data_IF_832199549642
#
_entry.id   IF_832199549642
#
_cell.length_a   1.000
_cell.length_b   1.000
_cell.length_c   1.000
_cell.angle_alpha   90.00
_cell.angle_beta   90.00
_cell.angle_gamma   90.00
#
_symmetry.space_group_name_H-M   'P 1'
#
loop_
_entity.id
_entity.type
_entity.pdbx_description
1 polymer ?
#
# COMPACT_ATOMS: atom_id res chain seq x y z
N UNK A 1 -9.42 58.47 16.39
CA UNK A 1 -7.80 57.97 15.86
C UNK A 1 -7.72 56.69 16.10
N UNK A 2 -7.47 56.40 15.31
CA UNK A 2 -7.31 54.58 15.10
C UNK A 2 -5.59 54.38 15.50
N UNK A 3 -5.38 53.94 16.77
CA UNK A 3 -4.12 53.64 17.18
C UNK A 3 -3.14 52.64 16.16
N UNK A 4 -2.46 52.94 15.55
CA UNK A 4 -1.80 51.78 14.27
C UNK A 4 -0.87 51.53 15.16
N UNK A 5 -1.18 50.06 15.14
CA UNK A 5 0.36 48.77 15.72
C UNK A 5 1.49 49.24 15.41
N UNK A 6 2.05 49.14 16.83
CA UNK A 6 3.90 49.75 16.70
C UNK A 6 4.49 48.91 15.78
N UNK A 7 5.50 48.88 15.52
CA UNK A 7 6.30 48.40 14.40
C UNK A 7 7.04 47.68 15.48
N UNK A 8 7.14 47.77 16.29
CA UNK A 8 8.09 46.81 17.18
C UNK A 8 7.01 45.73 17.80
N UNK A 9 6.21 45.96 17.87
CA UNK A 9 5.07 44.70 18.38
C UNK A 9 4.77 43.92 17.14
N UNK A 10 5.27 43.96 15.83
CA UNK A 10 5.32 43.55 14.23
C UNK A 10 6.21 42.79 14.90
N UNK A 11 7.65 43.49 14.85
CA UNK A 11 8.58 42.50 14.77
C UNK A 11 9.00 41.53 15.99
N UNK A 12 7.85 41.37 16.79
CA UNK A 12 8.14 40.73 18.16
C UNK A 12 7.21 39.45 17.49
N UNK A 13 6.27 39.69 16.65
CA UNK A 13 5.57 38.43 16.37
C UNK A 13 5.80 37.67 15.54
N UNK A 14 6.42 38.51 14.19
CA UNK A 14 7.12 37.80 12.90
C UNK A 14 8.67 36.99 14.03
N UNK A 15 9.33 37.06 14.86
CA UNK A 15 10.27 36.46 15.58
C UNK A 15 9.92 35.47 16.48
N UNK A 16 8.45 35.37 17.32
CA UNK A 16 8.02 34.64 17.72
C UNK A 16 7.57 33.36 16.63
N UNK A 17 6.56 33.29 15.52
CA UNK A 17 6.00 32.62 14.31
C UNK A 17 7.85 32.14 14.19
N UNK A 18 8.60 32.52 14.10
CA UNK A 18 9.83 32.23 13.45
C UNK A 18 10.48 31.38 14.00
N UNK A 19 10.44 31.30 15.73
CA UNK A 19 11.20 30.37 16.52
C UNK A 19 10.24 29.15 16.23
N UNK A 20 8.70 29.25 16.48
CA UNK A 20 7.45 28.22 16.42
C UNK A 20 7.94 27.45 15.32
N UNK A 21 8.23 28.16 14.18
CA UNK A 21 8.11 27.40 12.57
C UNK A 21 9.41 26.60 13.11
N UNK A 22 10.65 27.08 13.02
CA UNK A 22 12.07 25.88 13.04
C UNK A 22 11.17 24.83 13.93
N UNK A 23 10.82 25.32 14.86
CA UNK A 23 10.74 23.78 15.93
C UNK A 23 9.55 23.10 15.50
N UNK A 24 8.69 23.46 14.58
CA UNK A 24 7.28 22.71 14.10
C UNK A 24 7.43 21.91 12.88
N UNK A 25 8.05 22.46 11.75
CA UNK A 25 8.87 21.79 10.52
C UNK A 25 9.42 20.61 10.63
N UNK A 26 10.05 20.53 10.97
CA UNK A 26 11.18 18.71 11.56
C UNK A 26 10.10 17.36 12.03
N UNK A 27 9.35 17.64 13.10
CA UNK A 27 8.31 17.32 13.34
C UNK A 27 7.78 16.85 12.52
N UNK A 28 6.52 17.98 11.69
CA UNK A 28 6.03 17.89 11.04
C UNK A 28 6.31 16.50 10.13
N UNK A 29 7.36 16.62 9.15
CA UNK A 29 7.79 15.93 7.76
C UNK A 29 7.81 14.20 8.73
N UNK A 30 8.24 14.14 9.83
CA UNK A 30 8.17 12.54 10.53
C UNK A 30 6.71 11.86 10.95
N UNK A 31 5.68 12.90 11.00
CA UNK A 31 4.29 12.73 11.22
C UNK A 31 3.94 11.95 10.40
N UNK A 32 3.80 13.08 8.77
CA UNK A 32 3.56 12.77 7.59
C UNK A 32 4.07 11.29 7.12
N UNK A 33 5.85 10.71 7.27
CA UNK A 33 5.80 9.65 7.12
C UNK A 33 5.30 8.57 7.56
N UNK A 34 4.89 8.09 9.20
CA UNK A 34 4.53 7.66 10.01
C UNK A 34 2.92 7.41 9.30
N UNK A 35 2.17 8.37 9.24
CA UNK A 35 0.95 8.11 8.88
C UNK A 35 0.74 7.64 7.47
N UNK A 36 1.78 7.62 6.45
CA UNK A 36 2.06 7.16 5.00
C UNK A 36 2.07 5.71 5.82
N UNK A 37 2.84 5.26 5.96
CA UNK A 37 3.26 3.80 6.54
C UNK A 37 2.13 3.15 7.34
N UNK A 38 1.44 3.74 8.18
CA UNK A 38 0.28 3.62 8.82
C UNK A 38 -0.78 3.03 7.52
N UNK A 39 -1.24 4.10 6.91
CA UNK A 39 -2.31 3.90 5.68
C UNK A 39 -2.00 2.73 4.84
N UNK A 40 -0.75 2.19 4.82
CA UNK A 40 -0.26 1.43 4.12
C UNK A 40 -0.59 0.06 4.72
N UNK A 41 0.20 -0.15 5.67
CA UNK A 41 -0.44 -1.62 6.93
C UNK A 41 -1.87 -1.46 6.69
N UNK A 42 -2.33 -0.33 7.16
CA UNK A 42 -4.10 -0.28 7.20
C UNK A 42 -4.84 -0.70 5.80
N UNK A 43 -4.60 -0.51 4.65
CA UNK A 43 -4.98 -1.41 3.72
C UNK A 43 -4.20 -2.73 2.83
N UNK A 44 -3.04 -2.76 3.14
CA UNK A 44 -2.78 -4.73 3.62
C UNK A 44 -3.52 -5.43 4.55
N UNK A 45 -3.92 -4.82 5.77
CA UNK A 45 -4.40 -5.59 6.65
C UNK A 45 -6.09 -5.86 5.64
N UNK A 46 -6.71 -4.68 5.27
CA UNK A 46 -8.03 -4.75 4.51
C UNK A 46 -7.60 -5.66 3.34
N UNK A 47 -7.16 -5.99 2.31
CA UNK A 47 -6.61 -6.64 1.43
C UNK A 47 -6.39 -7.98 1.84
N UNK A 48 -5.86 -8.48 3.42
CA UNK A 48 -5.58 -9.58 4.00
C UNK A 48 -7.34 -10.71 4.76
N UNK A 49 -7.70 -9.18 4.79
CA UNK A 49 -9.11 -10.17 5.58
C UNK A 49 -10.07 -9.84 4.81
N UNK A 50 -10.28 -9.32 4.05
CA UNK A 50 -11.34 -9.08 2.54
C UNK A 50 -11.38 -9.32 1.13
N UNK A 51 -10.03 -9.45 0.79
CA UNK A 51 -10.07 -10.02 -0.57
C UNK A 51 -9.61 -10.97 -0.62
N UNK A 52 -8.06 -11.66 0.10
CA UNK A 52 -7.76 -13.19 0.77
C UNK A 52 -9.11 -13.99 0.36
N UNK A 53 -9.74 -14.26 1.77
CA UNK A 53 -10.75 -15.01 1.61
C UNK A 53 -11.62 -15.31 0.52
N UNK A 54 -12.19 -14.28 0.00
CA UNK A 54 -12.77 -14.39 -1.26
C UNK A 54 -12.58 -15.00 -2.21
N UNK A 55 -10.97 -14.51 -2.59
CA UNK A 55 -10.62 -15.10 -4.20
C UNK A 55 -9.99 -16.07 -3.89
N UNK A 56 -9.59 -16.66 -2.68
CA UNK A 56 -9.16 -17.91 -2.54
C UNK A 56 -9.66 -19.26 -2.25
N UNK A 57 -11.21 -18.65 -1.58
CA UNK A 57 -12.48 -19.49 -1.83
C UNK A 57 -12.72 -19.89 -3.12
N UNK A 58 -12.90 -18.80 -3.96
CA UNK A 58 -13.67 -19.71 -5.68
C UNK A 58 -12.32 -19.79 -6.25
N UNK A 59 -10.79 -19.65 -5.79
CA UNK A 59 -9.63 -20.47 -5.99
C UNK A 59 -9.67 -22.01 -5.87
N UNK A 60 -10.02 -22.39 -4.51
CA UNK A 60 -9.97 -23.89 -4.02
C UNK A 60 -11.61 -24.68 -4.80
N UNK A 61 -12.41 -24.10 -5.30
CA UNK A 61 -13.26 -24.26 -5.80
C UNK A 61 -12.87 -24.78 -7.23
N UNK A 62 -12.36 -23.67 -8.14
CA UNK A 62 -11.74 -24.18 -9.47
C UNK A 62 -10.72 -24.76 -10.27
N UNK A 63 -9.67 -24.62 -9.19
CA UNK A 63 -7.90 -24.62 -8.81
C UNK A 63 -7.80 -25.09 -7.49
N UNK A 64 -6.74 -25.58 -7.70
CA UNK A 64 -5.82 -26.13 -6.34
C UNK A 64 -5.33 -24.82 -5.58
N UNK A 65 -6.02 -23.88 -5.44
CA UNK A 65 -5.80 -22.78 -4.57
C UNK A 65 -5.60 -21.85 -5.24
N UNK A 66 -4.97 -22.03 -6.54
CA UNK A 66 -4.32 -21.17 -7.24
C UNK A 66 -5.16 -19.93 -8.02
N UNK A 67 -5.13 -18.67 -7.19
CA UNK A 67 -6.08 -17.62 -7.62
C UNK A 67 -5.81 -16.67 -9.23
N UNK A 68 -4.52 -16.75 -9.15
CA UNK A 68 -4.39 -16.69 -10.84
C UNK A 68 -4.62 -17.50 -11.95
N UNK A 69 -5.11 -18.38 -11.58
CA UNK A 69 -5.71 -19.52 -12.90
C UNK A 69 -6.85 -19.68 -12.59
N UNK A 70 -8.13 -19.27 -11.41
CA UNK A 70 -9.21 -18.86 -11.07
C UNK A 70 -9.67 -17.60 -11.69
N UNK A 71 -8.30 -16.56 -12.17
CA UNK A 71 -9.27 -15.85 -12.48
C UNK A 71 -8.76 -15.16 -13.93
N UNK A 72 -7.83 -16.15 -14.60
CA UNK A 72 -7.77 -16.61 -16.14
C UNK A 72 -8.42 -17.31 -16.55
N UNK A 73 -9.86 -17.84 -15.90
CA UNK A 73 -11.09 -18.63 -16.53
C UNK A 73 -11.41 -18.53 -17.81
N UNK A 74 -11.49 -17.15 -18.38
CA UNK A 74 -11.66 -16.49 -19.58
C UNK A 74 -13.68 -15.76 -18.80
N UNK A 75 -13.84 -16.53 -18.03
CA UNK A 75 -15.19 -16.29 -17.59
C UNK A 75 -15.71 -15.72 -16.79
N UNK A 76 -14.55 -15.06 -16.42
CA UNK A 76 -14.24 -14.24 -14.84
C UNK A 76 -13.85 -12.45 -15.37
N UNK A 77 -15.61 -11.89 -15.29
CA UNK A 77 -15.53 -10.45 -15.72
C UNK A 77 -14.42 -9.65 -15.08
N UNK A 78 -14.11 -8.75 -16.32
CA UNK A 78 -12.51 -7.93 -16.49
C UNK A 78 -12.62 -7.38 -15.08
N UNK A 79 -13.77 -6.66 -14.32
CA UNK A 79 -14.32 -5.92 -13.19
C UNK A 79 -13.43 -7.04 -11.85
N UNK A 80 -13.82 -8.38 -12.03
CA UNK A 80 -13.44 -9.20 -10.90
C UNK A 80 -11.85 -9.47 -11.00
N UNK A 81 -11.21 -9.28 -11.76
CA UNK A 81 -9.30 -9.37 -12.18
C UNK A 81 -8.51 -8.08 -11.45
N UNK A 82 -9.59 -6.76 -10.94
CA UNK A 82 -9.20 -5.52 -10.70
C UNK A 82 -9.36 -5.54 -8.92
N UNK A 83 -8.84 -4.79 -8.34
CA UNK A 83 -8.55 -4.58 -7.04
C UNK A 83 -9.70 -4.01 -6.16
N UNK A 84 -9.98 -3.08 -6.98
CA UNK A 84 -10.97 -1.53 -6.67
C UNK A 84 -12.02 -2.34 -6.70
N UNK A 85 -12.83 -3.74 -7.61
CA UNK A 85 -13.61 -4.74 -7.25
C UNK A 85 -14.25 -4.98 -5.69
N UNK A 86 -12.87 -5.19 -5.22
CA UNK A 86 -13.44 -5.97 -3.86
C UNK A 86 -13.10 -4.57 -2.68
N UNK A 87 -12.57 -3.70 -2.67
CA UNK A 87 -11.77 -2.82 -1.94
C UNK A 87 -11.98 -1.61 -2.58
N UNK A 88 -11.92 -0.16 -1.97
CA UNK A 88 -12.20 1.18 -2.43
C UNK A 88 -10.35 1.51 -2.06
N UNK A 89 -9.49 1.59 -3.05
CA UNK A 89 -8.26 1.85 -3.27
C UNK A 89 -7.87 3.49 -2.63
N UNK A 90 -7.17 3.58 -1.80
CA UNK A 90 -6.89 5.33 -1.60
C UNK A 90 -6.31 5.72 -2.33
N UNK A 91 -6.59 7.33 -2.97
CA UNK A 91 -6.35 8.16 -4.21
C UNK A 91 -5.17 8.34 -4.27
N UNK A 92 -4.10 8.14 -3.02
CA UNK A 92 -2.47 8.28 -3.20
C UNK A 92 -2.00 6.82 -3.61
N UNK A 93 -2.86 5.59 -3.32
CA UNK A 93 -2.42 4.57 -3.94
C UNK A 93 -2.40 4.22 -5.32
N UNK A 94 -1.63 3.91 -6.28
CA UNK A 94 -1.99 3.92 -8.16
C UNK A 94 -1.74 2.21 -8.45
N UNK A 95 -2.25 1.55 -8.84
CA UNK A 95 -2.23 0.28 -9.86
C UNK A 95 -0.86 1.02 -10.61
N UNK A 96 0.93 0.51 -11.09
CA UNK A 96 1.57 0.81 -11.76
C UNK A 96 1.35 0.28 -13.04
N UNK A 97 1.74 1.52 -13.37
CA UNK A 97 1.52 1.47 -15.57
C UNK A 97 2.30 -0.04 -16.04
N UNK A 98 1.25 -0.88 -16.91
CA UNK A 98 1.39 -2.54 -17.14
C UNK A 98 1.07 -3.36 -16.21
N UNK A 99 0.95 -3.42 -14.54
CA UNK A 99 0.73 -4.03 -13.82
C UNK A 99 -0.60 -4.04 -13.84
N UNK A 100 -1.27 -5.71 -13.70
CA UNK A 100 -2.65 -5.27 -12.98
C UNK A 100 -2.77 -6.29 -12.19
N UNK A 101 -3.91 -6.80 -11.43
CA UNK A 101 -3.67 -7.61 -10.21
C UNK A 101 -3.60 -9.24 -10.92
N UNK A 102 -3.88 -9.41 -12.20
CA UNK A 102 -4.09 -10.57 -12.43
C UNK A 102 -2.51 -10.74 -12.92
N UNK A 103 -2.15 -9.87 -13.73
CA UNK A 103 -0.87 -10.55 -14.15
C UNK A 103 0.56 -10.09 -12.94
N UNK A 104 0.27 -9.42 -11.81
CA UNK A 104 1.27 -9.62 -10.76
C UNK A 104 0.80 -11.19 -9.71
N UNK A 105 -0.44 -11.39 -9.88
CA UNK A 105 -0.35 -12.78 -9.31
C UNK A 105 0.47 -13.93 -10.13
N UNK A 106 -0.23 -13.59 -11.72
CA UNK A 106 0.67 -14.66 -12.72
C UNK A 106 2.35 -14.39 -12.51
N UNK A 107 2.89 -13.79 -12.10
CA UNK A 107 4.01 -13.46 -12.04
C UNK A 107 4.80 -13.75 -11.17
N UNK A 108 4.15 -14.23 -9.69
CA UNK A 108 4.19 -14.67 -8.52
C UNK A 108 3.52 -16.11 -7.60
N UNK A 109 4.36 -16.85 -7.92
CA UNK A 109 3.72 -18.43 -7.93
C UNK A 109 3.43 -18.19 -6.16
N UNK A 110 2.98 -19.08 -6.06
CA UNK A 110 2.71 -19.62 -4.76
C UNK A 110 4.14 -20.57 -3.76
N UNK A 111 4.81 -20.22 -4.68
CA UNK A 111 6.31 -20.49 -4.02
C UNK A 111 7.11 -19.51 -3.51
N UNK A 112 6.66 -18.20 -3.96
CA UNK A 112 7.40 -16.95 -3.92
C UNK A 112 7.61 -17.03 -2.28
N UNK A 113 8.90 -16.87 -2.25
CA UNK A 113 9.33 -16.20 -0.45
C UNK A 113 9.61 -14.63 -0.20
N UNK A 114 9.76 -13.89 -1.61
CA UNK A 114 10.17 -12.67 -1.39
C UNK A 114 9.57 -11.99 -2.56
N UNK A 115 8.95 -10.57 -1.91
CA UNK A 115 8.29 -9.96 -3.39
C UNK A 115 9.44 -9.64 -4.59
N UNK A 116 9.07 -9.53 -5.28
CA UNK A 116 9.23 -9.51 -7.14
C UNK A 116 8.99 -8.04 -7.29
N UNK A 117 9.54 -7.38 -8.31
CA UNK A 117 9.18 -6.57 -8.79
C UNK A 117 7.71 -6.38 -9.40
N UNK A 118 7.88 -7.70 -10.39
CA UNK A 118 6.91 -8.10 -11.07
C UNK A 118 5.43 -8.70 -9.80
N UNK A 119 5.68 -8.91 -9.02
CA UNK A 119 4.50 -8.87 -8.14
C UNK A 119 3.36 -7.95 -7.56
N UNK A 120 4.46 -6.23 -7.61
CA UNK A 120 3.37 -5.29 -7.46
C UNK A 120 2.25 -4.87 -7.81
N UNK A 121 1.18 -4.81 -7.02
CA UNK A 121 -0.32 -4.82 -6.97
C UNK A 121 -0.69 -3.16 -7.06
N UNK A 122 0.41 -2.68 -6.24
CA UNK A 122 0.28 -0.54 -5.52
C UNK A 122 1.17 0.05 -5.21
N UNK A 123 1.69 1.10 -5.78
CA UNK A 123 2.29 1.93 -5.43
C UNK A 123 2.19 3.12 -4.60
N UNK A 124 1.76 3.71 -4.05
CA UNK A 124 1.91 5.03 -3.19
C UNK A 124 2.65 6.16 -4.44
N UNK A 125 1.51 7.38 -4.39
CA UNK A 125 1.83 8.47 -5.45
C UNK A 125 3.59 9.23 -5.66
N UNK A 126 4.04 8.94 -4.76
CA UNK A 126 5.62 9.36 -4.27
C UNK A 126 6.79 8.01 -4.22
N UNK A 127 6.19 6.83 -4.66
CA UNK A 127 7.13 5.87 -4.52
C UNK A 127 7.79 5.08 -4.26
N UNK A 128 7.83 5.54 -2.87
CA UNK A 128 8.37 5.48 -1.33
C UNK A 128 7.32 4.14 -0.77
N UNK A 129 6.30 3.77 -1.28
CA UNK A 129 6.01 2.72 -0.44
C UNK A 129 4.97 1.49 -1.73
N UNK A 130 5.41 0.29 -1.79
CA UNK A 130 4.81 -0.41 -2.49
C UNK A 130 4.03 -1.87 -1.93
N UNK A 131 3.04 -1.92 -2.60
CA UNK A 131 2.29 -3.38 -1.88
C UNK A 131 2.13 -4.43 -2.77
N UNK A 132 2.82 -5.73 -2.22
CA UNK A 132 3.26 -6.69 -3.15
C UNK A 132 1.76 -8.11 -3.10
N UNK A 133 2.12 -8.86 -3.84
CA UNK A 133 1.29 -10.11 -3.70
C UNK A 133 2.08 -11.15 -4.18
N UNK A 134 1.74 -12.58 -3.09
CA UNK A 134 1.56 -13.74 -3.35
C UNK A 134 0.45 -14.77 -3.81
N UNK A 135 0.34 -15.46 -4.93
CA UNK A 135 -0.33 -16.53 -4.90
C UNK A 135 -0.53 -16.86 -4.00
N UNK A 136 -1.96 -18.23 -3.93
CA UNK A 136 -2.05 -19.18 -3.08
C UNK A 136 -2.13 -20.69 -3.47
N UNK A 137 -1.95 -21.29 -2.90
CA UNK A 137 -2.52 -23.13 -3.42
C UNK A 137 -3.10 -23.67 -2.44
N UNK A 138 -3.43 -24.76 -2.60
CA UNK A 138 -4.34 -25.62 -1.84
C UNK A 138 -4.08 -25.79 -0.30
N UNK A 139 -3.07 -25.28 0.27
CA UNK A 139 -2.84 -25.43 1.32
C UNK A 139 -2.44 -24.52 2.09
N UNK A 140 -1.95 -23.20 1.49
CA UNK A 140 -1.66 -21.65 1.84
C UNK A 140 -2.54 -20.60 0.99
N UNK A 141 -3.16 -19.85 1.79
CA UNK A 141 -3.50 -18.73 1.17
C UNK A 141 -2.67 -17.43 0.50
N UNK A 142 -3.11 -16.98 -0.61
CA UNK A 142 -2.55 -15.81 -0.93
C UNK A 142 -2.51 -14.52 -0.06
N UNK A 143 -1.56 -14.10 -0.18
CA UNK A 143 -1.07 -13.02 0.76
C UNK A 143 -0.42 -11.72 -0.05
N UNK A 144 -1.07 -10.51 0.91
CA UNK A 144 -0.54 -9.27 0.89
C UNK A 144 0.84 -8.87 1.91
N UNK A 145 1.40 -8.01 1.13
CA UNK A 145 2.13 -7.35 1.91
C UNK A 145 2.88 -5.53 1.33
N UNK A 146 3.45 -4.82 2.89
CA UNK A 146 4.14 -3.65 1.89
C UNK A 146 5.89 -3.71 2.33
N UNK A 147 6.34 -2.93 1.12
CA UNK A 147 7.51 -2.79 1.72
C UNK A 147 8.05 -1.34 1.50
N UNK A 148 9.14 -0.60 1.86
CA UNK A 148 9.43 0.90 1.26
C UNK A 148 10.53 0.77 0.48
N UNK A 149 10.64 -0.22 -0.04
CA UNK A 149 11.76 -0.20 -1.15
C UNK A 149 11.54 -0.95 -2.24
N UNK A 150 11.53 -1.08 -3.72
CA UNK A 150 11.38 -1.92 -4.77
C UNK A 150 12.47 -3.06 -4.50
N UNK A 151 11.50 -4.01 -4.90
CA UNK A 151 12.23 -5.65 -4.71
C UNK A 151 13.99 -5.84 -5.37
N UNK A 152 14.84 -6.49 -4.65
CA UNK A 152 16.14 -6.55 -4.81
C UNK A 152 17.35 -6.18 -3.26
N UNK A 153 16.72 -5.14 -2.42
CA UNK A 153 17.24 -4.99 -1.66
C UNK A 153 16.93 -5.92 -0.69
N UNK A 154 18.22 -6.70 -0.06
CA UNK A 154 17.70 -8.06 0.48
C UNK A 154 17.17 -7.64 2.43
N UNK A 155 16.77 -7.06 2.27
CA UNK A 155 16.29 -6.80 3.86
C UNK A 155 15.45 -5.90 4.22
N UNK A 156 14.42 -5.36 3.08
CA UNK A 156 13.09 -4.80 3.29
C UNK A 156 12.04 -5.59 2.92
N UNK A 157 12.13 -6.70 3.56
CA UNK A 157 10.51 -7.68 3.56
C UNK A 157 10.01 -7.08 4.98
N UNK A 158 9.81 -5.89 5.46
CA UNK A 158 9.04 -5.78 6.45
C UNK A 158 7.46 -6.48 7.15
N UNK A 159 7.49 -7.87 6.89
CA UNK A 159 6.46 -8.36 6.93
C UNK A 159 5.55 -7.76 8.44
N UNK A 160 4.65 -7.51 8.63
CA UNK A 160 3.66 -6.54 9.93
C UNK A 160 4.27 -6.97 11.07
N UNK A 161 4.87 -6.68 11.81
CA UNK A 161 4.65 -6.17 13.26
C UNK A 161 3.40 -6.01 13.87
N UNK A 162 2.30 -6.42 12.76
CA UNK A 162 1.03 -6.37 13.09
C UNK A 162 0.18 -8.11 12.97
N UNK A 163 0.54 -8.98 13.79
CA UNK A 163 -0.04 -9.28 14.78
C UNK A 163 -1.18 -10.20 14.38
N UNK A 164 -0.98 -11.52 15.33
CA UNK A 164 -2.36 -12.63 15.34
C UNK A 164 -2.06 -13.63 13.87
#
# INVERSE_FOLDING_TARGET
>A
MRKGFTMIELIFVIVILGILAAVALPRMVGVQEQARLAKAGELVAQLNSVVVPNIWAKAQVTSDGVVYTALNDGNTPTAKKTLDYYIEIPSNFSVPAGTTFLTALQACPSTETQPKTTCQVLADATNSIYIYVRDGNSTEAPRFWYSTKTSGAANDFNVSKASF
#
